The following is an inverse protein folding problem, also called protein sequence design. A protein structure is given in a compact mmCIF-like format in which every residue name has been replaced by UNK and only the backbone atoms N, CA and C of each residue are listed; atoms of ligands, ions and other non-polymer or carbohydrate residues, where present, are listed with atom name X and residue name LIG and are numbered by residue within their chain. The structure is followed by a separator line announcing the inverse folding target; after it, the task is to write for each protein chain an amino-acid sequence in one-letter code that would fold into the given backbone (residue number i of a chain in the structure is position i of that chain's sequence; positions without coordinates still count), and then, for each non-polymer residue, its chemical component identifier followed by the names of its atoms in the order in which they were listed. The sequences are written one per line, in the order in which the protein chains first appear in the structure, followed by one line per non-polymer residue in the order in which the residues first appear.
data_IF_529009725101
#
_entry.id   IF_529009725101
#
_cell.length_a   1.000
_cell.length_b   1.000
_cell.length_c   1.000
_cell.angle_alpha   90.00
_cell.angle_beta   90.00
_cell.angle_gamma   90.00
#
_symmetry.space_group_name_H-M   'P 1'
#
loop_
_entity.id
_entity.type
_entity.pdbx_description
1 polymer ?
#
# COMPACT_ATOMS: atom_id res chain seq x y z
N UNK A 1 5.44 1.24 -0.57
CA UNK A 1 5.60 2.17 -1.79
C UNK A 1 6.44 1.20 -2.52
N UNK A 2 6.60 0.59 -3.38
CA UNK A 2 7.63 0.48 -4.31
C UNK A 2 7.57 1.05 -5.70
N UNK A 3 8.81 1.40 -5.74
CA UNK A 3 9.46 2.06 -7.00
C UNK A 3 11.00 2.06 -7.23
N UNK A 4 11.53 1.43 -7.54
CA UNK A 4 12.90 1.19 -7.84
C UNK A 4 13.75 2.88 -8.19
N UNK A 5 13.24 3.44 -9.17
CA UNK A 5 13.56 4.81 -9.55
C UNK A 5 13.25 5.86 -8.24
N UNK A 6 12.97 6.02 -7.22
CA UNK A 6 12.53 6.63 -6.23
C UNK A 6 13.96 7.63 -6.14
N UNK A 7 13.61 9.34 -5.74
CA UNK A 7 14.56 9.58 -5.43
C UNK A 7 15.43 10.05 -3.97
N UNK A 8 16.40 9.38 -3.92
CA UNK A 8 16.72 9.19 -2.79
C UNK A 8 16.71 10.64 -1.59
N UNK A 9 16.72 11.70 -2.26
CA UNK A 9 16.85 12.87 -1.18
C UNK A 9 15.36 13.28 -1.31
N UNK A 10 14.15 12.43 -1.99
CA UNK A 10 13.04 12.74 -1.72
C UNK A 10 12.30 11.90 -1.00
N UNK A 11 11.96 12.84 0.51
CA UNK A 11 10.84 12.16 1.82
C UNK A 11 9.55 11.82 1.00
N UNK A 12 8.99 10.20 1.22
CA UNK A 12 7.76 9.95 0.46
C UNK A 12 6.60 10.74 0.87
N UNK A 13 5.84 10.91 0.44
CA UNK A 13 4.45 12.02 0.70
C UNK A 13 3.26 11.23 0.27
N UNK A 14 1.94 12.17 0.04
CA UNK A 14 0.82 11.37 -0.53
C UNK A 14 0.21 11.46 -2.13
N UNK A 15 1.69 12.18 -2.36
CA UNK A 15 1.53 12.31 -4.10
C UNK A 15 2.33 11.02 -4.77
N UNK A 16 3.07 10.04 -3.65
CA UNK A 16 3.86 9.38 -4.06
C UNK A 16 3.60 7.51 -4.06
N UNK A 17 3.29 7.18 -5.76
CA UNK A 17 2.98 5.57 -5.84
C UNK A 17 4.20 4.56 -6.33
N UNK A 18 3.21 3.29 -5.74
CA UNK A 18 4.23 2.53 -6.30
C UNK A 18 4.13 2.39 -7.65
N UNK A 19 5.23 1.90 -8.57
CA UNK A 19 5.76 1.23 -9.80
C UNK A 19 4.80 -0.19 -10.33
N UNK A 20 3.54 -0.07 -10.57
CA UNK A 20 3.17 -1.43 -11.46
C UNK A 20 3.76 -2.11 -12.22
N UNK A 21 4.82 -1.86 -13.18
CA UNK A 21 5.28 -2.46 -13.63
C UNK A 21 6.44 -3.31 -13.48
N UNK A 22 6.76 -2.69 -12.47
CA UNK A 22 8.10 -3.45 -11.31
C UNK A 22 7.53 -4.19 -10.39
N UNK A 23 6.18 -3.81 -10.05
CA UNK A 23 5.73 -4.98 -8.58
C UNK A 23 5.26 -6.21 -9.99
N UNK A 24 4.12 -6.18 -11.14
CA UNK A 24 4.00 -6.92 -11.73
C UNK A 24 5.08 -7.92 -12.33
N UNK A 25 6.57 -7.35 -12.63
CA UNK A 25 7.78 -8.30 -13.36
C UNK A 25 8.33 -8.77 -11.82
N UNK A 26 8.18 -8.33 -11.01
CA UNK A 26 8.52 -9.18 -9.60
C UNK A 26 7.93 -10.27 -8.88
N UNK A 27 6.91 -10.15 -9.22
CA UNK A 27 5.50 -10.86 -8.28
C UNK A 27 5.30 -10.46 -7.30
N UNK A 28 5.57 -8.70 -6.82
CA UNK A 28 5.05 -8.15 -5.61
C UNK A 28 3.11 -8.10 -5.80
N UNK A 29 2.58 -9.13 -5.86
CA UNK A 29 1.06 -9.36 -5.93
C UNK A 29 0.44 -8.19 -4.98
N UNK A 30 0.38 -8.42 -3.56
CA UNK A 30 0.26 -7.64 -2.47
C UNK A 30 0.18 -5.81 -2.95
N UNK A 31 1.56 -5.32 -3.34
CA UNK A 31 1.63 -4.15 -3.62
C UNK A 31 1.07 -3.78 -4.92
N UNK A 32 1.14 -4.81 -5.81
CA UNK A 32 0.60 -4.20 -7.16
C UNK A 32 -1.02 -4.32 -7.28
N UNK A 33 -1.89 -5.54 -6.22
CA UNK A 33 -3.51 -5.24 -5.89
C UNK A 33 -3.54 -3.95 -5.18
N UNK A 34 -2.57 -3.64 -4.02
CA UNK A 34 -3.41 -2.52 -3.39
C UNK A 34 -3.53 -1.03 -4.42
N UNK A 35 -2.07 -0.91 -4.66
CA UNK A 35 -2.06 0.45 -5.45
C UNK A 35 -3.11 0.04 -6.43
N UNK A 36 -3.30 -0.80 -7.54
CA UNK A 36 -4.64 -1.21 -8.52
C UNK A 36 -5.85 -0.67 -7.63
N UNK A 37 -6.26 -0.92 -6.73
CA UNK A 37 -7.00 -0.56 -6.05
C UNK A 37 -7.67 0.49 -5.59
N UNK A 38 -6.57 1.17 -4.80
CA UNK A 38 -6.40 2.28 -4.40
C UNK A 38 -6.76 3.37 -5.61
N UNK A 39 -6.32 2.97 -6.89
CA UNK A 39 -5.97 3.69 -8.05
C UNK A 39 -7.70 4.26 -8.76
N UNK A 40 -8.01 2.67 -8.41
CA UNK A 40 -9.36 2.62 -9.07
C UNK A 40 -10.50 3.16 -8.31
N UNK A 41 -10.05 2.96 -7.09
CA UNK A 41 -11.23 3.71 -5.93
C UNK A 41 -10.89 4.85 -6.19
N UNK A 42 -10.18 5.72 -6.17
CA UNK A 42 -10.01 7.07 -5.98
C UNK A 42 -10.86 7.76 -7.47
N UNK A 43 -10.07 7.30 -8.74
CA UNK A 43 -10.84 7.26 -10.07
C UNK A 43 -12.65 7.49 -9.68
N UNK A 44 -12.77 6.32 -9.02
CA UNK A 44 -14.32 6.15 -8.92
C UNK A 44 -14.94 7.16 -7.88
N UNK A 45 -14.73 7.42 -7.21
CA UNK A 45 -14.55 9.11 -6.20
C UNK A 45 -14.80 9.90 -7.32
N UNK A 46 -14.06 10.29 -8.26
CA UNK A 46 -13.99 11.36 -8.63
C UNK A 46 -15.44 11.72 -9.58
N UNK A 47 -15.91 10.24 -10.20
CA UNK A 47 -17.05 10.45 -10.94
C UNK A 47 -18.39 10.42 -10.49
N UNK A 48 -18.29 9.81 -8.98
CA UNK A 48 -19.45 9.63 -8.21
C UNK A 48 -19.78 10.32 -6.90
N UNK A 49 -21.29 10.20 -6.47
CA UNK A 49 -21.49 10.75 -5.56
C UNK A 49 -20.54 11.04 -4.58
N UNK A 50 -19.51 10.02 -4.06
CA UNK A 50 -19.21 9.82 -3.17
C UNK A 50 -17.97 10.27 -2.77
N UNK A 51 -17.61 10.75 -1.49
CA UNK A 51 -16.16 10.90 -1.15
C UNK A 51 -15.37 10.28 -0.73
N UNK A 52 -14.29 10.26 -0.84
CA UNK A 52 -13.32 8.79 -1.19
C UNK A 52 -12.05 9.54 -0.20
N UNK A 53 -11.74 9.05 1.15
CA UNK A 53 -10.58 9.33 1.52
C UNK A 53 -9.78 8.14 1.75
N UNK A 54 -8.52 8.14 1.79
CA UNK A 54 -7.45 6.90 1.45
C UNK A 54 -6.51 7.25 2.94
N UNK A 55 -6.43 6.27 3.89
CA UNK A 55 -5.18 5.62 4.85
C UNK A 55 -4.34 4.83 4.59
N UNK A 56 -3.39 5.02 4.50
CA UNK A 56 -2.10 4.59 4.32
C UNK A 56 -1.03 3.67 4.92
N UNK A 57 -1.02 3.08 6.21
CA UNK A 57 -0.87 2.52 6.83
C UNK A 57 0.51 1.59 6.10
N UNK A 58 1.69 1.77 7.12
CA UNK A 58 3.13 0.87 6.97
C UNK A 58 3.15 -1.05 7.72
N UNK A 59 3.97 -0.86 7.99
CA UNK A 59 3.56 -2.19 9.10
C UNK A 59 2.48 -1.77 10.78
N UNK A 60 1.80 -2.57 10.87
CA UNK A 60 1.25 -1.84 11.87
C UNK A 60 1.61 -3.15 13.05
N UNK A 61 1.35 -2.61 14.23
CA UNK A 61 1.45 -3.22 15.70
C UNK A 61 1.00 -3.24 16.39
N UNK A 62 0.85 -3.88 17.76
CA UNK A 62 -0.06 -3.21 18.44
C UNK A 62 -1.15 -4.44 19.12
N UNK A 63 -2.08 -4.63 20.49
CA UNK A 63 -2.91 -5.82 21.18
C UNK A 63 -3.69 -6.35 19.70
N UNK A 64 -3.73 -7.36 19.63
CA UNK A 64 -4.53 -8.24 18.65
C UNK A 64 -5.94 -8.11 19.51
N UNK A 65 -6.55 -7.90 18.88
CA UNK A 65 -7.81 -8.54 18.67
C UNK A 65 -8.27 -9.79 18.85
N UNK A 66 -7.91 -10.31 17.53
CA UNK A 66 -8.37 -11.73 17.01
C UNK A 66 -7.22 -13.03 17.15
N UNK A 67 -7.03 -14.11 17.69
CA UNK A 67 -6.57 -15.14 18.26
C UNK A 67 -5.43 -15.60 17.35
N UNK A 68 -5.17 -15.25 16.04
CA UNK A 68 -4.12 -15.28 14.82
C UNK A 68 -3.28 -14.22 14.82
N UNK A 69 -1.98 -14.16 14.33
CA UNK A 69 -1.18 -12.84 14.26
C UNK A 69 -1.84 -12.93 12.98
N UNK A 70 -1.80 -11.42 12.40
CA UNK A 70 -1.96 -10.45 11.17
C UNK A 70 -0.47 -10.45 10.63
N UNK A 71 -0.32 -11.02 9.22
CA UNK A 71 0.36 -10.39 8.26
C UNK A 71 2.05 -9.11 8.69
N UNK A 72 1.28 -8.63 9.46
CA UNK A 72 2.13 -7.36 10.20
C UNK A 72 2.99 -7.73 11.16
N UNK A 73 2.16 -8.26 12.41
CA UNK A 73 3.14 -8.81 13.16
C UNK A 73 3.96 -9.64 13.08
N UNK A 74 3.52 -10.92 12.25
CA UNK A 74 4.09 -12.18 11.61
C UNK A 74 5.38 -11.40 11.08
N UNK A 75 5.61 -10.30 10.18
CA UNK A 75 7.01 -9.93 9.13
C UNK A 75 7.86 -9.83 10.51
N UNK A 76 7.47 -9.18 11.74
CA UNK A 76 8.24 -8.92 12.55
C UNK A 76 9.03 -10.06 13.50
N UNK A 77 8.10 -10.77 13.61
CA UNK A 77 8.78 -12.12 13.95
C UNK A 77 9.98 -12.65 13.40
N UNK A 78 9.88 -13.03 11.86
CA UNK A 78 10.50 -13.76 10.70
C UNK A 78 12.04 -13.24 10.58
N UNK A 79 12.08 -11.83 11.22
CA UNK A 79 13.66 -11.11 10.75
C UNK A 79 14.24 -11.42 11.99
#
# INVERSE_FOLDING_TARGET
MLNPNWPKDQAMNEESWSDLEFCKANEQWYFLAKTIAEKEALEYGKTSSLKIVTICPSIIIGPLLQPTMNSSSLYLLKQ
#
